data_IF_766706949355
#
_entry.id   IF_766706949355
#
_cell.length_a   1.000
_cell.length_b   1.000
_cell.length_c   1.000
_cell.angle_alpha   90.00
_cell.angle_beta   90.00
_cell.angle_gamma   90.00
#
_symmetry.space_group_name_H-M   'P 1'
#
loop_
_entity.id
_entity.type
_entity.pdbx_description
1 polymer ?
#
# COMPACT_ATOMS: atom_id res chain seq x y z
N UNK A 1 -10.13 -5.96 2.84
CA UNK A 1 -9.32 -7.11 1.83
C UNK A 1 -8.73 -5.87 0.51
N UNK A 2 -7.73 -6.15 0.65
CA UNK A 2 -6.81 -5.13 -0.03
C UNK A 2 -5.60 -6.00 -0.43
N UNK A 3 -4.83 -5.28 -1.58
CA UNK A 3 -3.40 -6.10 -2.31
C UNK A 3 -2.07 -5.06 -1.28
N UNK A 4 -1.41 -5.51 -1.23
CA UNK A 4 -0.18 -5.43 -0.03
C UNK A 4 0.71 -5.19 -1.24
N UNK A 5 1.26 -3.52 -1.03
CA UNK A 5 2.80 -3.40 -2.10
C UNK A 5 3.87 -3.16 -0.62
N UNK A 6 5.04 -4.30 -0.80
CA UNK A 6 6.11 -3.98 0.04
C UNK A 6 7.23 -3.57 -0.54
N UNK A 7 7.43 -2.76 0.34
CA UNK A 7 8.40 -1.72 0.03
C UNK A 7 9.92 -1.91 0.41
N UNK A 8 10.91 -1.38 -0.03
CA UNK A 8 12.24 -1.55 0.96
C UNK A 8 12.61 -0.03 1.60
N UNK A 9 12.95 -0.35 2.17
CA UNK A 9 13.49 1.22 2.89
C UNK A 9 11.94 2.41 2.97
N UNK A 10 11.18 2.01 2.84
CA UNK A 10 9.94 3.11 2.79
C UNK A 10 8.65 3.16 3.62
N UNK A 11 8.75 4.20 4.46
CA UNK A 11 7.12 4.16 5.11
C UNK A 11 6.58 5.07 4.66
N UNK A 12 4.94 4.82 3.98
CA UNK A 12 4.00 5.81 3.91
C UNK A 12 3.36 6.21 5.41
N UNK A 13 3.37 7.36 5.54
CA UNK A 13 2.65 8.30 6.79
C UNK A 13 1.29 8.42 6.36
N UNK A 14 0.35 7.91 7.33
CA UNK A 14 -0.96 8.64 7.04
C UNK A 14 -0.97 10.29 6.40
N UNK A 15 -2.14 10.69 5.84
CA UNK A 15 -2.11 11.73 5.20
C UNK A 15 -0.79 12.11 4.18
N UNK A 16 0.28 11.71 3.75
CA UNK A 16 1.17 12.13 2.92
C UNK A 16 0.89 10.76 1.93
N UNK A 17 1.32 11.82 0.46
CA UNK A 17 1.33 11.50 -0.68
C UNK A 17 2.70 10.94 -1.35
N UNK A 18 2.60 9.81 -1.90
CA UNK A 18 3.94 9.78 -2.71
C UNK A 18 3.58 9.46 -4.05
N UNK A 19 4.70 9.41 -4.76
CA UNK A 19 4.34 9.18 -6.58
C UNK A 19 5.38 8.27 -6.49
N UNK A 20 4.52 6.87 -7.51
CA UNK A 20 5.39 5.68 -7.39
C UNK A 20 5.62 5.52 -8.78
N UNK A 21 6.58 4.68 -9.62
CA UNK A 21 6.61 4.39 -10.56
C UNK A 21 6.47 2.81 -10.82
N UNK A 22 5.24 1.89 -11.62
CA UNK A 22 5.14 0.16 -11.33
C UNK A 22 5.33 0.36 -12.60
N UNK A 23 6.29 -1.03 -12.40
CA UNK A 23 6.67 -1.36 -13.58
C UNK A 23 6.42 -2.88 -13.55
N UNK A 24 7.05 -3.38 -12.27
CA UNK A 24 7.35 -5.06 -11.99
C UNK A 24 6.05 -6.01 -12.27
N UNK A 25 6.04 -6.66 -13.40
CA UNK A 25 4.44 -7.21 -13.41
C UNK A 25 3.28 -7.70 -12.09
N UNK A 26 4.04 -8.08 -11.28
CA UNK A 26 3.09 -8.25 -9.86
C UNK A 26 2.43 -7.36 -9.77
N UNK A 27 3.02 -5.90 -9.62
CA UNK A 27 2.60 -4.54 -9.34
C UNK A 27 1.36 -3.78 -10.13
N UNK A 28 1.80 -4.48 -11.61
CA UNK A 28 1.14 -3.89 -12.98
C UNK A 28 -0.25 -4.55 -12.69
N UNK A 29 -0.21 -5.60 -12.56
CA UNK A 29 -1.32 -6.49 -12.74
C UNK A 29 -2.07 -5.63 -11.15
N UNK A 30 -1.55 -5.67 -9.90
CA UNK A 30 -2.34 -5.09 -9.23
C UNK A 30 -2.31 -3.85 -9.16
N UNK A 31 -2.70 -2.80 -10.53
CA UNK A 31 -2.47 -1.49 -10.23
C UNK A 31 -4.07 -1.91 -11.17
N UNK A 32 -3.76 -2.38 -11.92
CA UNK A 32 -4.89 -3.11 -13.27
C UNK A 32 -6.03 -3.90 -12.34
N UNK A 33 -6.20 -4.09 -11.50
CA UNK A 33 -7.18 -5.02 -11.01
C UNK A 33 -7.72 -4.00 -9.93
N UNK A 34 -7.36 -3.46 -9.25
CA UNK A 34 -7.29 -1.91 -8.14
C UNK A 34 -8.13 -0.78 -8.92
N UNK A 35 -7.18 -0.30 -10.17
CA UNK A 35 -7.78 1.39 -10.14
C UNK A 35 -9.21 1.18 -10.95
N UNK A 36 -9.94 0.23 -11.55
CA UNK A 36 -11.11 0.27 -11.56
C UNK A 36 -12.60 -0.17 -10.53
N UNK A 37 -11.56 -0.53 -9.16
CA UNK A 37 -12.95 -1.10 -8.11
C UNK A 37 -12.40 -0.01 -7.02
N UNK A 38 -12.36 -0.47 -5.72
CA UNK A 38 -11.76 0.31 -4.47
C UNK A 38 -10.75 1.57 -4.80
N UNK A 39 -9.38 1.00 -5.71
CA UNK A 39 -8.64 1.74 -5.94
C UNK A 39 -7.80 2.27 -4.44
N UNK A 40 -7.39 0.79 -3.67
CA UNK A 40 -7.10 0.80 -2.34
C UNK A 40 -6.12 -0.16 -2.46
N UNK A 41 -5.13 0.08 -1.64
CA UNK A 41 -3.70 -0.50 -1.19
C UNK A 41 -3.18 -0.09 -0.38
N UNK A 42 -2.44 -1.34 -0.10
CA UNK A 42 -1.92 -1.31 1.57
C UNK A 42 -0.25 -1.10 1.27
N UNK A 43 0.55 -0.39 2.01
CA UNK A 43 1.90 -0.07 2.03
C UNK A 43 2.29 -0.88 2.99
N UNK A 44 3.81 -1.94 2.67
CA UNK A 44 3.85 -2.38 4.01
C UNK A 44 5.97 -2.29 4.14
N UNK A 45 6.19 -2.51 4.71
CA UNK A 45 8.05 -2.57 4.66
C UNK A 45 8.27 -4.03 4.68
N UNK A 46 9.46 -4.05 3.86
CA UNK A 46 9.99 -5.52 4.17
C UNK A 46 10.84 -5.46 5.04
N UNK A 47 11.25 -6.56 5.87
CA UNK A 47 11.93 -6.99 6.38
C UNK A 47 13.44 -7.30 5.85
N UNK A 48 14.76 -6.71 7.28
CA UNK A 48 15.64 -7.08 6.76
C UNK A 48 16.05 -8.82 5.80
N UNK A 49 16.60 -9.09 5.01
CA UNK A 49 17.41 -10.21 4.18
C UNK A 49 15.98 -9.91 2.90
N UNK A 50 15.34 -9.44 2.69
CA UNK A 50 14.21 -9.47 1.87
C UNK A 50 15.08 -9.69 0.22
N UNK A 51 16.38 -9.54 0.14
CA UNK A 51 17.19 -9.20 -1.07
C UNK A 51 17.64 -10.69 -1.31
N UNK A 52 17.46 -11.76 -0.69
CA UNK A 52 17.83 -12.89 -0.68
C UNK A 52 16.62 -13.79 -1.32
N UNK A 53 15.51 -13.38 -1.26
CA UNK A 53 14.43 -13.76 -1.85
C UNK A 53 13.34 -12.77 -2.58
N UNK A 54 13.61 -11.53 -2.77
CA UNK A 54 12.58 -10.82 -3.46
C UNK A 54 12.08 -11.33 -4.43
N UNK A 55 11.99 -11.97 -5.58
CA UNK A 55 11.59 -12.78 -6.45
C UNK A 55 10.42 -13.37 -5.99
N UNK A 56 10.17 -13.99 -4.64
CA UNK A 56 9.47 -15.04 -4.52
C UNK A 56 8.51 -14.31 -3.52
N UNK A 57 8.43 -14.66 -1.99
CA UNK A 57 7.38 -13.91 -1.08
C UNK A 57 8.37 -13.46 0.03
N UNK A 58 9.18 -12.86 0.28
CA UNK A 58 10.20 -11.73 1.38
C UNK A 58 9.24 -11.43 2.80
N UNK A 59 9.19 -11.32 3.38
CA UNK A 59 8.82 -11.56 5.20
C UNK A 59 8.46 -9.99 5.29
N UNK A 60 7.39 -9.42 5.92
CA UNK A 60 7.20 -8.41 5.63
C UNK A 60 6.84 -8.02 7.35
N UNK A 61 6.39 -6.47 7.97
CA UNK A 61 6.29 -6.26 8.77
C UNK A 61 4.36 -6.38 8.74
N UNK A 62 3.72 -6.81 9.59
CA UNK A 62 2.26 -7.02 9.63
C UNK A 62 1.59 -5.60 10.32
N UNK A 63 2.44 -4.72 10.23
CA UNK A 63 1.45 -3.30 10.28
C UNK A 63 2.46 -2.46 8.81
N UNK A 64 0.94 -1.50 8.21
CA UNK A 64 1.50 -1.13 6.99
C UNK A 64 0.32 0.35 7.48
N UNK A 65 0.39 1.28 6.04
CA UNK A 65 -0.35 2.14 5.69
C UNK A 65 -1.48 1.68 4.74
N UNK A 66 -2.80 1.36 5.08
CA UNK A 66 -4.02 1.64 3.73
C UNK A 66 -3.88 2.58 3.07
N UNK A 67 -3.42 2.75 1.57
CA UNK A 67 -3.35 4.06 0.68
C UNK A 67 -5.05 4.11 -0.43
N UNK A 68 -5.21 5.42 -0.79
CA UNK A 68 -5.49 5.71 -2.01
C UNK A 68 -4.77 6.22 -3.02
N UNK A 69 -5.29 5.24 -4.26
CA UNK A 69 -4.91 5.72 -5.39
C UNK A 69 -5.19 6.86 -5.92
N UNK A 70 -4.76 8.03 -5.82
CA UNK A 70 -5.51 9.41 -6.25
C UNK A 70 -5.28 9.66 -7.70
N UNK A 71 -4.14 9.47 -8.11
CA UNK A 71 -3.92 9.43 -9.94
C UNK A 71 -3.26 8.29 -9.99
N UNK A 72 -3.74 7.86 -11.39
CA UNK A 72 -2.88 6.82 -11.91
C UNK A 72 -2.62 7.10 -13.78
N UNK A 73 -1.09 6.97 -14.09
CA UNK A 73 -0.84 7.67 -15.43
C UNK A 73 -0.47 6.04 -16.36
N UNK A 74 -0.80 5.82 -17.61
CA UNK A 74 -0.33 5.06 -18.16
C UNK A 74 0.51 4.87 -18.81
N UNK A 75 2.04 4.66 -18.63
CA UNK A 75 3.03 4.92 -19.83
C UNK A 75 3.31 3.75 -20.41
N UNK A 76 4.67 3.87 -21.34
CA UNK A 76 4.77 3.10 -22.16
C UNK A 76 5.43 1.65 -21.73
N UNK A 77 5.31 0.63 -22.10
CA UNK A 77 5.40 -0.55 -21.98
C UNK A 77 4.73 -1.41 -21.17
N UNK A 78 3.20 -0.60 -20.65
CA UNK A 78 2.71 -1.26 -19.71
C UNK A 78 3.03 -1.18 -18.46
N UNK A 79 3.50 -0.05 -18.37
CA UNK A 79 4.15 1.04 -16.81
C UNK A 79 3.03 1.70 -16.65
N UNK A 80 2.55 2.43 -15.24
CA UNK A 80 2.20 2.73 -14.91
C UNK A 80 3.10 4.16 -13.58
N UNK A 81 2.30 5.50 -14.03
CA UNK A 81 2.92 6.29 -12.51
C UNK A 81 1.59 6.30 -11.15
N UNK A 82 1.77 6.30 -10.54
CA UNK A 82 0.48 6.51 -9.34
C UNK A 82 1.08 7.20 -8.53
N UNK A 83 0.04 7.97 -7.59
CA UNK A 83 -0.07 9.14 -7.25
C UNK A 83 -0.81 7.97 -5.24
N UNK A 84 -0.04 7.64 -4.69
CA UNK A 84 -0.95 6.81 -3.43
C UNK A 84 -1.11 7.92 -2.14
N UNK A 85 -2.01 8.16 -1.82
CA UNK A 85 -2.01 8.69 -0.26
C UNK A 85 -2.31 8.14 0.59
N UNK A 86 -1.59 8.24 2.23
CA UNK A 86 -1.82 7.02 3.66
C UNK A 86 -3.48 7.49 3.78
N UNK A 87 -4.07 6.42 4.41
CA UNK A 87 -5.43 6.80 5.13
C UNK A 87 -5.22 6.56 6.30
N UNK A 88 -4.67 5.16 6.57
CA UNK A 88 -4.64 4.56 7.58
C UNK A 88 -3.96 3.66 8.31
N UNK A 89 -3.47 3.58 9.51
CA UNK A 89 -2.24 2.72 10.12
C UNK A 89 -3.26 1.45 9.36
N UNK A 90 -2.91 0.03 9.86
CA UNK A 90 -3.63 -1.34 9.75
C UNK A 90 -2.88 -1.75 9.86
N UNK A 91 -3.11 -3.50 11.07
CA UNK A 91 -2.62 -4.26 11.24
C UNK A 91 -2.98 -5.09 9.69
N UNK A 92 -1.95 -6.16 9.44
CA UNK A 92 -2.12 -6.61 8.41
C UNK A 92 -2.06 -8.42 8.72
N UNK A 93 -3.05 -8.78 7.87
CA UNK A 93 -3.24 -10.82 8.11
C UNK A 93 -3.17 -10.99 6.98
N UNK A 94 -2.17 -11.40 6.10
CA UNK A 94 -1.89 -12.05 5.02
C UNK A 94 -2.32 -13.31 4.68
N UNK A 95 -3.10 -13.42 3.42
CA UNK A 95 -3.68 -15.18 2.94
C UNK A 95 -3.44 -15.12 1.40
N UNK A 96 -3.62 -16.51 1.02
CA UNK A 96 -2.91 -16.65 -0.19
C UNK A 96 -3.68 -16.10 -0.96
N UNK A 97 -3.81 -16.35 -2.64
CA UNK A 97 -4.55 -15.87 -3.52
C UNK A 97 -3.94 -16.70 -4.63
N UNK A 98 -4.28 -16.45 -6.10
CA UNK A 98 -3.88 -16.90 -7.06
C UNK A 98 -3.66 -16.05 -7.94
N UNK A 99 -3.29 -14.30 -7.32
CA UNK A 99 -2.85 -13.66 -7.69
C UNK A 99 -1.23 -13.51 -7.99
N UNK A 100 -0.41 -12.52 -8.68
CA UNK A 100 0.93 -12.49 -8.71
C UNK A 100 1.37 -11.60 -7.14
N UNK A 101 0.70 -10.53 -6.60
CA UNK A 101 0.18 -9.70 -5.84
C UNK A 101 0.19 -10.45 -4.37
N UNK A 102 0.10 -9.53 -3.46
CA UNK A 102 -0.28 -10.44 -2.18
C UNK A 102 -1.58 -9.41 -1.36
N UNK A 103 -1.62 -10.45 -0.97
CA UNK A 103 -3.28 -9.56 -0.57
C UNK A 103 -3.44 -9.95 0.76
N UNK A 104 -4.22 -8.90 2.15
CA UNK A 104 -4.26 -9.51 3.15
C UNK A 104 -5.93 -8.75 3.83
N UNK A 105 -6.20 -9.42 4.90
CA UNK A 105 -7.46 -8.58 5.69
C UNK A 105 -6.75 -7.67 6.54
N UNK A 106 -7.46 -6.57 6.40
CA UNK A 106 -7.12 -5.61 7.85
C UNK A 106 -7.58 -5.12 8.50
N UNK A 107 -6.97 -4.97 9.76
CA UNK A 107 -7.62 -4.19 10.76
C UNK A 107 -7.69 -2.90 11.55
N UNK A 108 -8.08 -1.63 10.98
CA UNK A 108 -7.50 -0.50 11.58
C UNK A 108 -6.79 -0.31 13.26
N UNK A 109 -5.87 0.39 13.03
CA UNK A 109 -4.92 0.65 14.44
C UNK A 109 -5.23 1.46 14.53
N UNK A 110 -6.31 2.04 16.04
CA UNK A 110 -6.42 2.79 16.72
C UNK A 110 -5.57 3.26 17.85
N UNK A 111 -4.68 4.51 17.83
CA UNK A 111 -3.90 4.96 18.98
C UNK A 111 -4.32 6.50 19.44
N UNK A 112 -4.86 6.37 20.59
CA UNK A 112 -5.05 7.25 21.86
C UNK A 112 -4.65 8.63 20.72
N UNK A 113 -3.06 9.00 20.71
CA UNK A 113 -2.74 10.08 20.30
C UNK A 113 -3.02 10.57 18.80
N UNK A 114 -2.93 8.98 17.83
CA UNK A 114 -2.88 9.37 16.79
C UNK A 114 -4.98 9.69 16.46
N UNK A 115 -5.73 9.02 16.95
CA UNK A 115 -7.15 9.71 16.83
C UNK A 115 -7.07 11.19 17.33
N UNK A 116 -6.50 11.85 17.95
CA UNK A 116 -6.24 12.92 18.37
C UNK A 116 -5.78 13.85 16.79
N UNK A 117 -4.85 13.34 16.54
CA UNK A 117 -4.00 14.31 15.43
C UNK A 117 -5.06 13.85 14.26
N UNK A 118 -6.19 12.68 14.13
CA UNK A 118 -6.63 12.30 12.76
C UNK A 118 -7.47 13.67 12.73
N UNK A 119 -8.12 13.77 14.40
CA UNK A 119 -9.70 14.83 14.39
C UNK A 119 -9.11 15.83 13.83
N UNK A 120 -7.74 16.28 14.01
CA UNK A 120 -7.04 17.98 14.00
C UNK A 120 -7.16 17.94 12.37
N UNK A 121 -6.48 16.74 11.67
CA UNK A 121 -6.61 16.75 10.80
C UNK A 121 -7.76 17.13 10.03
N UNK A 122 -8.65 15.92 10.17
CA UNK A 122 -10.12 16.54 9.87
C UNK A 122 -10.44 17.61 10.08
N UNK A 123 -10.57 18.28 10.65
CA UNK A 123 -10.92 19.48 10.70
C UNK A 123 -10.39 20.75 9.93
N UNK A 124 -9.42 20.48 9.50
CA UNK A 124 -8.93 21.19 8.82
C UNK A 124 -8.76 21.11 7.28
N UNK A 125 -8.88 19.76 6.92
CA UNK A 125 -9.32 19.31 5.64
C UNK A 125 -10.59 19.58 5.32
N UNK A 126 -11.62 19.25 6.46
CA UNK A 126 -12.77 19.38 6.21
C UNK A 126 -13.75 20.48 6.42
#
# INVERSE_FOLDING_TARGET
>A
MSPLFPLPNFVLFPLAGHRFKIFEPRYVEMIENTINKEKLVTITLLKSGYEDNYEASPSIYNIGTLGYIDQCKELENNQYEVIIFGLKKVRIKEFENDFLYREADLSIIEDSMMISKERIYFQIIN
#
